data_IF_362387140648
#
_entry.id   IF_362387140648
#
_cell.length_a   1.000
_cell.length_b   1.000
_cell.length_c   1.000
_cell.angle_alpha   90.00
_cell.angle_beta   90.00
_cell.angle_gamma   90.00
#
_symmetry.space_group_name_H-M   'P 1'
#
loop_
_entity.id
_entity.type
_entity.pdbx_description
1 polymer ?
#
# COMPACT_ATOMS: atom_id res chain seq x y z
N UNK A 1 17.24 23.37 -25.05
CA UNK A 1 17.79 21.78 -24.85
C UNK A 1 16.64 21.03 -24.38
N UNK A 2 16.17 20.59 -25.60
CA UNK A 2 14.96 19.22 -25.99
C UNK A 2 15.63 18.09 -24.82
N UNK A 3 15.14 17.93 -23.65
CA UNK A 3 15.32 16.53 -23.23
C UNK A 3 14.61 15.67 -23.57
N UNK A 4 14.89 14.58 -24.39
CA UNK A 4 14.41 13.26 -24.25
C UNK A 4 13.13 13.13 -23.33
N UNK A 5 11.59 13.05 -24.01
CA UNK A 5 10.65 12.17 -22.57
C UNK A 5 10.95 11.20 -22.11
N UNK A 6 11.15 11.50 -20.82
CA UNK A 6 11.18 9.86 -20.08
C UNK A 6 10.62 9.02 -20.31
N UNK A 7 10.98 8.22 -20.60
CA UNK A 7 10.32 7.03 -21.51
C UNK A 7 9.42 6.46 -19.87
N UNK A 8 7.92 6.23 -20.11
CA UNK A 8 7.10 5.75 -19.28
C UNK A 8 8.20 4.26 -18.37
N UNK A 9 8.34 4.30 -17.03
CA UNK A 9 8.92 3.33 -16.60
C UNK A 9 8.05 2.02 -16.21
N UNK A 10 6.73 2.16 -16.30
CA UNK A 10 5.78 1.29 -15.86
C UNK A 10 5.21 0.36 -17.47
N UNK A 11 5.05 0.94 -18.71
CA UNK A 11 4.97 1.16 -20.17
C UNK A 11 4.57 -0.46 -20.62
N UNK A 12 5.63 -1.04 -20.55
CA UNK A 12 5.91 -2.74 -20.36
C UNK A 12 4.36 -3.36 -19.43
N UNK A 13 4.26 -2.90 -18.57
CA UNK A 13 3.02 -3.60 -17.67
C UNK A 13 1.89 -3.03 -18.50
N UNK A 14 1.69 -2.32 -18.92
CA UNK A 14 0.57 -2.16 -19.62
C UNK A 14 0.20 -3.18 -20.84
N UNK A 15 1.44 -3.79 -21.49
CA UNK A 15 1.29 -4.77 -22.56
C UNK A 15 0.69 -6.58 -21.82
N UNK A 16 0.40 -6.32 -20.19
CA UNK A 16 0.54 -7.95 -19.79
C UNK A 16 -0.80 -8.31 -19.98
N UNK A 17 -1.23 -9.28 -20.31
CA UNK A 17 -2.49 -10.17 -20.36
C UNK A 17 -3.23 -10.44 -19.17
N UNK A 18 -4.66 -9.19 -19.51
CA UNK A 18 -5.74 -9.29 -18.46
C UNK A 18 -5.02 -8.02 -17.14
N UNK A 19 -3.87 -7.48 -17.66
CA UNK A 19 -3.94 -6.77 -16.27
C UNK A 19 -4.18 -5.08 -16.34
N UNK A 20 -4.50 -4.48 -17.83
CA UNK A 20 -5.19 -2.65 -17.91
C UNK A 20 -6.65 -3.47 -17.66
N UNK A 21 -7.28 -4.65 -18.56
CA UNK A 21 -8.86 -4.55 -18.18
C UNK A 21 -9.08 -5.01 -16.86
N UNK A 22 -8.74 -5.64 -15.96
CA UNK A 22 -8.38 -6.11 -14.85
C UNK A 22 -8.36 -4.59 -13.98
N UNK A 23 -7.81 -4.29 -13.87
CA UNK A 23 -8.02 -2.70 -13.22
C UNK A 23 -8.67 -1.87 -13.18
N UNK A 24 -9.11 -1.88 -15.05
CA UNK A 24 -10.20 -0.82 -14.69
C UNK A 24 -11.39 -1.65 -14.56
N UNK A 25 -11.69 -2.89 -14.43
CA UNK A 25 -12.75 -3.34 -13.80
C UNK A 25 -12.79 -2.99 -12.28
N UNK A 26 -11.75 -3.77 -11.30
CA UNK A 26 -11.86 -3.18 -10.45
C UNK A 26 -12.08 -1.42 -10.03
N UNK A 27 -11.39 -0.62 -11.33
CA UNK A 27 -11.69 0.91 -10.26
C UNK A 27 -12.94 0.85 -10.69
N UNK A 28 -13.90 0.81 -12.20
CA UNK A 28 -15.20 0.45 -11.93
C UNK A 28 -16.00 0.55 -10.41
N UNK A 29 -15.84 -0.82 -10.24
CA UNK A 29 -16.11 -1.67 -8.67
C UNK A 29 -16.09 -0.73 -7.56
N UNK A 30 -15.28 -0.24 -7.24
CA UNK A 30 -14.75 1.11 -6.51
C UNK A 30 -15.18 2.07 -6.91
N UNK A 31 -15.21 3.00 -7.89
CA UNK A 31 -15.74 4.01 -8.17
C UNK A 31 -17.72 4.01 -7.71
N UNK A 32 -17.95 2.74 -8.46
CA UNK A 32 -19.54 2.12 -7.77
C UNK A 32 -19.93 2.13 -6.17
N UNK A 33 -18.94 1.64 -5.56
CA UNK A 33 -19.24 1.83 -4.22
C UNK A 33 -18.98 3.08 -3.39
N UNK A 34 -17.80 3.87 -4.09
CA UNK A 34 -17.93 5.06 -3.15
C UNK A 34 -19.17 6.02 -3.95
N UNK A 35 -19.33 6.16 -5.18
CA UNK A 35 -20.71 7.32 -5.68
C UNK A 35 -22.05 6.69 -4.78
N UNK A 36 -22.12 5.58 -4.92
CA UNK A 36 -23.70 4.79 -4.38
C UNK A 36 -23.81 5.35 -2.70
N UNK A 37 -22.81 4.89 -2.46
CA UNK A 37 -22.47 5.59 -0.22
C UNK A 37 -22.45 6.61 -0.30
N UNK A 38 -21.80 7.57 -0.97
CA UNK A 38 -22.33 8.85 -0.56
C UNK A 38 -21.00 9.38 -0.06
N UNK A 39 -20.02 9.90 -1.12
CA UNK A 39 -18.62 10.97 -0.87
C UNK A 39 -19.25 12.36 -0.11
N UNK A 40 -20.67 12.78 -0.82
CA UNK A 40 -21.45 13.82 -0.19
C UNK A 40 -21.65 13.86 1.37
N UNK A 41 -21.63 12.96 1.85
CA UNK A 41 -22.18 13.01 3.00
C UNK A 41 -21.19 11.91 4.37
N UNK A 42 -19.94 11.62 3.90
CA UNK A 42 -19.54 10.63 4.37
C UNK A 42 -18.85 11.02 6.22
N UNK A 43 -19.39 10.36 7.06
CA UNK A 43 -19.35 10.71 8.34
C UNK A 43 -17.73 10.62 8.61
N UNK A 44 -16.88 11.39 9.47
CA UNK A 44 -15.92 11.38 9.76
C UNK A 44 -15.71 9.60 10.62
N UNK A 45 -16.36 8.84 11.03
CA UNK A 45 -16.34 7.71 11.43
C UNK A 45 -15.81 7.01 10.70
N UNK A 46 -16.17 6.81 9.69
CA UNK A 46 -16.22 5.74 8.37
C UNK A 46 -14.50 5.60 8.06
N UNK A 47 -13.59 6.96 7.70
CA UNK A 47 -12.35 7.11 7.63
C UNK A 47 -11.57 6.32 8.71
N UNK A 48 -12.01 6.87 10.11
CA UNK A 48 -11.05 6.11 11.01
C UNK A 48 -11.74 4.71 11.26
N UNK A 49 -12.75 4.52 10.92
CA UNK A 49 -13.19 2.90 10.72
C UNK A 49 -12.53 2.08 10.05
N UNK A 50 -12.43 2.57 8.22
CA UNK A 50 -11.21 1.74 7.85
C UNK A 50 -10.32 2.16 8.01
N UNK A 51 -9.40 2.64 8.38
CA UNK A 51 -7.80 3.03 9.32
C UNK A 51 -7.98 1.98 10.25
N UNK A 52 -8.75 1.72 10.95
CA UNK A 52 -8.31 0.71 12.29
C UNK A 52 -8.66 -0.70 11.71
N UNK A 53 -9.58 -1.06 10.89
CA UNK A 53 -9.16 -2.16 9.94
C UNK A 53 -7.97 -2.54 9.55
N UNK A 54 -8.10 -1.14 9.04
CA UNK A 54 -6.57 -1.63 8.16
C UNK A 54 -5.53 -1.98 8.59
N UNK A 55 -5.44 -0.89 10.09
CA UNK A 55 -4.38 -1.24 11.34
C UNK A 55 -4.01 -2.71 11.71
N UNK A 56 -5.43 -3.61 12.19
CA UNK A 56 -5.50 -4.52 12.78
C UNK A 56 -5.08 -5.56 11.70
N UNK A 57 -5.32 -5.61 10.18
CA UNK A 57 -5.39 -6.35 9.19
C UNK A 57 -3.78 -6.37 9.31
N UNK A 58 -3.47 -5.40 9.00
CA UNK A 58 -2.08 -5.05 8.93
C UNK A 58 -1.03 -5.36 9.68
N UNK A 59 -1.37 -5.85 11.54
CA UNK A 59 -0.60 -6.14 12.49
C UNK A 59 -0.77 -7.60 12.23
N UNK A 60 -2.02 -8.45 11.89
CA UNK A 60 -1.98 -9.83 11.88
C UNK A 60 -1.20 -10.38 10.75
N UNK A 61 -0.56 -9.87 9.74
CA UNK A 61 0.32 -10.22 8.77
C UNK A 61 1.30 -10.23 9.33
N UNK A 62 1.76 -9.52 9.87
CA UNK A 62 3.03 -9.49 10.17
C UNK A 62 3.15 -10.30 11.64
N UNK A 63 2.28 -10.74 11.86
CA UNK A 63 2.17 -11.55 13.07
C UNK A 63 1.40 -11.59 14.16
N UNK A 64 1.13 -10.32 14.62
CA UNK A 64 -0.01 -10.15 15.64
C UNK A 64 -0.75 -10.73 16.06
N UNK A 65 -1.28 -11.21 17.36
CA UNK A 65 -2.26 -12.19 17.83
C UNK A 65 -3.15 -11.38 17.81
N UNK A 66 -3.38 -10.05 17.97
CA UNK A 66 -4.95 -8.89 18.59
C UNK A 66 -5.57 -8.53 17.26
N UNK A 67 -6.65 -9.25 17.56
CA UNK A 67 -7.79 -8.99 16.40
C UNK A 67 -8.24 -7.46 16.60
N UNK A 68 -9.10 -7.50 15.45
CA UNK A 68 -9.88 -6.05 15.48
C UNK A 68 -10.20 -5.34 16.52
N UNK A 69 -11.03 -6.15 17.56
CA UNK A 69 -11.72 -5.53 18.63
C UNK A 69 -10.52 -5.58 19.69
N UNK A 70 -9.91 -6.14 19.75
CA UNK A 70 -8.84 -6.02 20.82
C UNK A 70 -8.07 -4.66 20.09
N UNK A 71 -7.79 -4.40 19.40
CA UNK A 71 -7.02 -3.33 18.48
C UNK A 71 -7.87 -2.04 19.20
N UNK A 72 -9.25 -1.56 18.92
CA UNK A 72 -9.87 -1.27 18.76
C UNK A 72 -9.96 -0.04 20.62
N UNK A 73 -10.14 -1.82 21.48
CA UNK A 73 -9.96 -0.92 23.01
C UNK A 73 -8.75 -0.95 23.42
N UNK A 74 -7.46 -1.27 22.76
CA UNK A 74 -6.30 -1.08 24.16
C UNK A 74 -5.23 -1.36 23.01
N UNK A 75 -5.19 -0.99 21.58
CA UNK A 75 -4.19 -0.33 20.30
C UNK A 75 -3.86 -1.70 20.12
N UNK A 76 -3.88 -3.26 20.98
CA UNK A 76 -3.32 -4.62 20.74
C UNK A 76 -2.25 -4.49 21.49
N UNK A 77 -1.30 -5.64 20.52
CA UNK A 77 0.13 -5.72 20.99
C UNK A 77 0.89 -5.06 20.34
N UNK A 78 2.18 -4.78 20.22
CA UNK A 78 2.93 -4.54 19.97
C UNK A 78 3.76 -4.33 18.29
N UNK A 79 2.75 -5.00 18.14
CA UNK A 79 2.82 -5.07 16.17
C UNK A 79 1.52 -4.47 15.99
N UNK A 80 0.67 -4.40 16.33
CA UNK A 80 -0.77 -4.10 16.02
C UNK A 80 -0.68 -2.63 16.54
N UNK A 81 -0.03 -2.16 17.29
CA UNK A 81 0.67 -0.53 18.16
C UNK A 81 1.31 -0.59 16.82
N UNK A 82 2.50 -0.50 16.00
CA UNK A 82 3.24 -0.38 15.11
C UNK A 82 2.36 0.04 14.00
N UNK A 83 1.06 -0.77 13.35
CA UNK A 83 -0.07 -0.71 12.22
C UNK A 83 -0.79 0.79 12.69
N UNK A 84 -1.51 0.91 13.92
CA UNK A 84 -2.07 1.89 14.54
C UNK A 84 -1.42 3.13 14.27
N UNK A 85 -0.14 3.49 14.74
CA UNK A 85 0.37 4.51 15.05
C UNK A 85 0.53 5.13 13.40
N UNK A 86 0.94 4.11 12.59
CA UNK A 86 1.25 4.56 11.18
C UNK A 86 -0.67 5.00 10.62
N UNK A 87 -1.16 4.44 10.91
CA UNK A 87 -2.48 4.69 10.10
C UNK A 87 -2.91 6.03 10.82
N UNK A 88 -2.55 6.36 11.82
CA UNK A 88 -3.08 7.50 12.67
C UNK A 88 -2.90 9.16 11.83
N UNK A 89 -1.47 8.70 11.63
CA UNK A 89 -0.32 9.74 10.96
C UNK A 89 -0.61 10.11 9.54
N UNK A 90 -1.35 8.62 8.61
CA UNK A 90 -1.24 8.73 7.27
C UNK A 90 -1.39 9.20 6.28
N UNK A 91 -2.95 9.76 6.34
CA UNK A 91 -3.80 10.45 5.31
C UNK A 91 -2.63 11.77 5.41
N UNK A 92 -1.68 12.14 6.50
CA UNK A 92 -1.35 13.87 6.09
C UNK A 92 0.02 13.86 5.55
N UNK A 93 0.11 12.17 5.54
CA UNK A 93 1.72 12.01 4.56
C UNK A 93 1.27 12.09 2.95
N UNK A 94 -0.30 11.77 2.63
CA UNK A 94 -0.38 11.86 1.12
C UNK A 94 0.13 12.34 0.02
N UNK A 95 0.16 14.19 0.59
CA UNK A 95 0.85 14.60 -0.22
C UNK A 95 2.35 14.87 -0.63
N UNK A 96 2.78 13.78 0.01
CA UNK A 96 4.16 13.33 -0.03
C UNK A 96 4.94 12.17 -0.95
N UNK A 97 3.63 11.44 -1.16
CA UNK A 97 3.90 10.09 -2.12
C UNK A 97 4.43 10.43 -3.60
N UNK A 98 3.58 11.74 -4.22
CA UNK A 98 3.27 12.26 -5.15
C UNK A 98 4.77 13.14 -5.53
N UNK A 99 5.21 13.97 -4.28
CA UNK A 99 6.14 15.01 -4.38
C UNK A 99 7.28 14.77 -3.79
N UNK A 100 7.64 13.34 -2.30
CA UNK A 100 8.81 12.98 -2.41
C UNK A 100 8.49 11.73 -2.07
N UNK A 101 8.49 10.68 -2.21
CA UNK A 101 7.87 9.45 -1.84
C UNK A 101 9.16 9.09 -1.06
N UNK A 102 10.47 9.68 -1.27
CA UNK A 102 12.00 8.99 -0.04
C UNK A 102 11.18 9.49 1.64
N UNK A 103 11.02 10.15 1.24
CA UNK A 103 10.31 11.54 2.74
C UNK A 103 8.71 10.71 3.58
N UNK A 104 8.26 10.33 2.79
CA UNK A 104 7.09 9.09 2.85
C UNK A 104 7.08 8.04 3.40
N UNK A 105 8.18 7.38 2.44
CA UNK A 105 8.49 6.35 3.67
C UNK A 105 9.72 6.40 4.48
N UNK A 106 10.27 6.76 4.79
CA UNK A 106 11.31 7.34 5.84
C UNK A 106 9.75 7.84 6.96
N UNK A 107 9.13 8.89 6.88
CA UNK A 107 8.33 8.59 7.88
C UNK A 107 7.73 7.57 8.21
N UNK A 108 7.00 6.75 7.54
CA UNK A 108 6.10 5.50 7.93
C UNK A 108 6.99 4.68 8.03
N UNK A 109 8.13 4.52 7.70
CA UNK A 109 8.70 3.71 8.66
C UNK A 109 9.43 4.22 10.04
N UNK A 110 9.61 5.40 10.15
CA UNK A 110 9.98 5.78 11.54
C UNK A 110 8.92 5.34 12.82
N UNK A 111 7.24 6.12 11.98
CA UNK A 111 6.15 5.96 12.83
C UNK A 111 5.99 4.18 13.33
N UNK A 112 5.98 3.20 12.39
CA UNK A 112 6.32 2.08 12.27
C UNK A 112 7.06 1.35 13.68
N UNK A 113 8.21 1.76 13.21
CA UNK A 113 9.60 1.09 14.17
C UNK A 113 9.97 2.31 15.24
N UNK A 114 8.91 2.95 15.84
CA UNK A 114 8.83 3.94 17.21
C UNK A 114 9.11 3.07 18.41
N UNK A 115 9.69 2.99 19.76
CA UNK A 115 9.80 2.47 20.83
C UNK A 115 10.28 0.59 20.37
N UNK A 116 10.32 -0.08 19.05
CA UNK A 116 10.89 -1.12 18.67
C UNK A 116 12.33 -1.17 17.95
N UNK A 117 12.54 -0.49 17.33
CA UNK A 117 14.10 0.35 17.00
C UNK A 117 14.86 1.31 17.76
N UNK A 118 16.37 1.82 17.64
CA UNK A 118 17.16 2.69 17.96
C UNK A 118 16.66 3.93 17.07
N UNK A 119 16.93 5.36 17.51
CA UNK A 119 16.61 6.34 16.63
C UNK A 119 17.25 6.49 15.34
N UNK A 120 18.52 6.00 15.51
CA UNK A 120 19.08 6.44 14.51
C UNK A 120 19.41 5.04 13.54
N UNK A 121 17.99 4.43 13.40
CA UNK A 121 17.78 3.44 12.35
C UNK A 121 16.21 3.62 11.84
N UNK A 122 15.17 4.85 12.65
CA UNK A 122 13.78 5.43 12.60
C UNK A 122 14.38 5.96 10.87
N UNK A 123 13.20 5.71 10.03
CA UNK A 123 12.81 5.90 8.83
C UNK A 123 14.54 5.68 8.00
N UNK A 124 15.33 5.25 8.48
CA UNK A 124 16.92 5.35 7.60
C UNK A 124 17.03 3.25 6.65
N UNK A 125 17.27 3.52 5.30
CA UNK A 125 17.50 2.37 4.70
C UNK A 125 18.96 1.38 5.20
N UNK A 126 18.57 0.51 5.40
CA UNK A 126 19.64 -0.67 6.50
C UNK A 126 21.08 -0.86 5.82
N UNK A 127 21.34 -0.45 4.10
CA UNK A 127 22.41 -0.29 3.67
C UNK A 127 22.71 0.36 2.27
N UNK A 128 23.24 0.92 2.16
CA UNK A 128 23.45 1.33 0.65
C UNK A 128 22.53 0.85 -0.79
N UNK A 129 22.56 -0.31 -0.37
CA UNK A 129 21.62 -1.58 -2.03
C UNK A 129 20.30 -0.78 -1.75
N UNK A 130 19.94 -0.65 -0.32
CA UNK A 130 18.28 -0.46 -0.05
C UNK A 130 18.01 0.69 -0.03
N UNK A 131 18.66 1.66 -0.07
CA UNK A 131 19.27 3.26 0.02
C UNK A 131 19.08 3.21 -1.65
N UNK A 132 19.47 2.61 -2.69
CA UNK A 132 19.39 2.72 -4.08
C UNK A 132 18.17 2.23 -4.66
N UNK A 133 17.95 1.06 -3.92
CA UNK A 133 16.58 0.43 -4.64
C UNK A 133 15.42 1.88 -3.89
N UNK A 134 15.13 2.32 -2.75
CA UNK A 134 14.15 3.13 -2.55
C UNK A 134 13.95 4.31 -3.28
N UNK A 135 15.32 4.88 -3.96
CA UNK A 135 15.27 5.94 -4.79
C UNK A 135 15.24 5.83 -6.16
N UNK A 136 15.17 4.69 -6.88
CA UNK A 136 14.52 4.11 -8.04
C UNK A 136 13.16 3.79 -7.74
N UNK A 137 12.58 3.33 -6.89
CA UNK A 137 11.10 3.56 -6.73
C UNK A 137 10.86 4.44 -6.47
N UNK A 138 11.60 5.42 -5.87
CA UNK A 138 10.96 6.92 -5.60
C UNK A 138 10.37 8.30 -7.10
N UNK A 139 11.99 7.67 -7.80
CA UNK A 139 12.14 8.01 -9.05
C UNK A 139 10.96 7.25 -10.12
N UNK A 140 10.68 6.17 -9.65
CA UNK A 140 9.30 5.64 -10.65
C UNK A 140 7.63 6.59 -10.18
N UNK A 141 7.87 6.73 -9.34
CA UNK A 141 6.63 7.57 -8.51
C UNK A 141 6.44 8.76 -8.95
N UNK A 142 7.47 9.25 -9.21
CA UNK A 142 7.31 11.09 -9.62
C UNK A 142 7.37 11.49 -11.08
N UNK A 143 8.16 9.77 -11.96
CA UNK A 143 7.58 10.07 -13.14
C UNK A 143 6.15 9.67 -14.09
N UNK A 144 5.52 10.95 -14.76
CA UNK A 144 4.61 10.37 -15.65
C UNK A 144 4.51 9.19 -15.99
N UNK A 145 3.62 8.45 -15.47
CA UNK A 145 3.16 7.38 -16.39
C UNK A 145 1.09 7.27 -16.42
N UNK A 146 1.25 6.54 -17.55
CA UNK A 146 -0.07 5.66 -18.51
C UNK A 146 -0.82 5.05 -17.01
N UNK A 147 -0.24 4.40 -16.05
CA UNK A 147 -0.15 3.16 -15.42
C UNK A 147 -1.23 3.51 -14.59
N UNK A 148 -2.41 2.76 -14.64
CA UNK A 148 -3.59 3.21 -13.34
C UNK A 148 -3.44 3.47 -12.05
N UNK A 149 -3.00 4.30 -11.48
CA UNK A 149 -3.27 4.55 -10.25
C UNK A 149 -3.19 2.93 -9.37
N UNK A 150 -4.18 2.59 -9.44
CA UNK A 150 -4.11 1.14 -8.68
C UNK A 150 -2.98 0.13 -8.96
N UNK A 151 -2.73 0.16 -10.17
CA UNK A 151 -1.81 -0.47 -10.41
C UNK A 151 -0.49 -0.15 -9.15
N UNK A 152 -0.07 1.05 -9.77
CA UNK A 152 1.29 1.53 -9.06
C UNK A 152 0.91 1.83 -8.08
N UNK A 153 0.10 1.45 -7.31
CA UNK A 153 -0.38 1.27 -5.55
C UNK A 153 0.01 -0.19 -5.40
N UNK A 154 -0.18 -1.18 -6.40
CA UNK A 154 -0.06 -2.37 -6.44
C UNK A 154 1.59 -2.48 -6.48
N UNK A 155 2.18 -1.85 -7.14
CA UNK A 155 3.97 -1.89 -7.52
C UNK A 155 5.10 -1.47 -6.26
N UNK A 156 3.86 -0.24 -5.82
CA UNK A 156 4.49 0.21 -4.34
C UNK A 156 4.79 -0.73 -3.49
N UNK A 157 3.51 -1.43 -3.56
CA UNK A 157 3.15 -2.50 -2.09
C UNK A 157 4.88 -3.52 -2.63
N UNK A 158 4.64 -4.16 -3.17
CA UNK A 158 5.69 -5.50 -3.68
C UNK A 158 6.81 -4.99 -3.86
N UNK A 159 7.46 -3.92 -4.34
CA UNK A 159 8.55 -3.39 -4.42
C UNK A 159 9.22 -3.32 -2.94
N UNK A 160 8.60 -2.78 -2.18
CA UNK A 160 8.71 -2.04 -0.77
C UNK A 160 8.74 -3.40 0.32
N UNK A 161 7.85 -4.72 0.18
CA UNK A 161 8.18 -5.78 0.96
C UNK A 161 8.84 -6.58 0.21
N UNK A 162 9.19 -6.71 -0.58
CA UNK A 162 9.81 -7.73 -1.29
C UNK A 162 11.49 -6.91 -1.00
N UNK A 163 11.87 -5.94 -1.34
CA UNK A 163 13.19 -5.49 -0.89
C UNK A 163 13.38 -5.21 0.33
N UNK A 164 12.55 -5.24 1.34
CA UNK A 164 12.58 -5.16 3.06
C UNK A 164 13.62 -4.26 3.10
N UNK A 165 13.75 -2.92 2.36
CA UNK A 165 15.15 -1.77 2.45
C UNK A 165 14.75 -1.30 4.31
N UNK A 166 14.41 -1.42 5.31
CA UNK A 166 14.74 -1.25 6.36
C UNK A 166 14.67 -1.97 7.25
N UNK A 167 15.19 -1.86 8.59
CA UNK A 167 15.70 -3.13 9.44
C UNK A 167 14.69 -3.47 9.85
N UNK A 168 13.16 -3.36 9.90
CA UNK A 168 11.89 -3.90 10.28
C UNK A 168 11.12 -3.65 9.95
N UNK A 169 9.74 -4.08 9.92
CA UNK A 169 8.29 -3.44 9.90
C UNK A 169 7.95 -3.20 8.18
N UNK A 170 8.99 -4.08 7.55
CA UNK A 170 8.66 -3.46 5.88
C UNK A 170 7.33 -3.70 5.47
N UNK A 171 6.28 -5.01 5.71
CA UNK A 171 5.63 -5.28 5.16
C UNK A 171 4.28 -3.95 6.00
N UNK A 172 4.52 -3.66 7.32
CA UNK A 172 3.60 -2.32 7.38
C UNK A 172 3.74 -0.92 6.71
N UNK A 173 5.31 -0.65 6.08
CA UNK A 173 5.52 0.15 4.97
C UNK A 173 4.79 0.45 3.82
N UNK A 174 5.41 -1.42 3.61
CA UNK A 174 4.56 -1.52 2.15
C UNK A 174 2.93 -1.17 1.98
N UNK A 175 2.13 -1.93 2.55
CA UNK A 175 0.34 -1.84 2.69
C UNK A 175 0.68 -0.39 3.17
N UNK A 176 0.95 0.06 3.96
CA UNK A 176 0.58 1.71 4.16
C UNK A 176 0.69 2.83 2.96
N UNK A 177 2.18 2.24 2.25
CA UNK A 177 2.20 3.32 0.90
C UNK A 177 1.38 2.42 -0.04
N UNK A 178 1.25 1.40 -0.36
CA UNK A 178 -0.14 0.95 -1.32
C UNK A 178 -1.22 2.04 -0.78
N UNK A 179 -1.61 1.83 0.38
CA UNK A 179 -2.83 2.54 0.69
C UNK A 179 -2.73 4.06 0.70
N UNK A 180 -1.88 4.68 0.73
CA UNK A 180 -1.52 6.34 0.62
C UNK A 180 -1.33 6.39 -0.66
N UNK A 181 -1.14 5.56 -1.92
CA UNK A 181 -0.88 6.27 -2.93
C UNK A 181 -2.26 5.47 -3.80
N UNK A 182 -3.40 4.60 -3.31
CA UNK A 182 -4.64 5.39 -3.55
C UNK A 182 -5.56 6.50 -3.57
N UNK A 183 -5.42 7.50 -2.13
CA UNK A 183 -5.32 8.48 -1.82
C UNK A 183 -4.71 9.31 -2.57
N UNK A 184 -3.48 9.57 -2.56
CA UNK A 184 -2.66 10.93 -3.13
C UNK A 184 -3.06 10.66 -4.81
N UNK A 185 -3.47 9.68 -5.35
CA UNK A 185 -3.74 9.63 -6.89
C UNK A 185 -5.45 9.78 -6.98
N UNK A 186 -6.21 10.06 -6.50
CA UNK A 186 -7.55 10.14 -6.39
C UNK A 186 -7.93 9.00 -6.54
N UNK A 187 -7.46 7.64 -6.16
CA UNK A 187 -8.86 6.30 -6.40
C UNK A 187 -9.94 6.45 -4.81
N UNK A 188 -9.24 6.61 -4.04
CA UNK A 188 -9.85 6.57 -2.75
C UNK A 188 -9.30 7.63 -1.50
N UNK A 189 -9.90 8.99 -2.29
CA UNK A 189 -9.65 10.53 -1.18
C UNK A 189 -10.25 10.51 0.13
N UNK A 190 -11.04 9.52 0.69
CA UNK A 190 -11.05 9.57 2.14
C UNK A 190 -11.02 7.98 2.93
N UNK A 191 -10.24 7.19 2.12
CA UNK A 191 -9.37 6.05 2.68
C UNK A 191 -10.75 5.36 3.14
N UNK A 192 -11.37 4.92 2.69
CA UNK A 192 -12.89 4.14 2.72
C UNK A 192 -12.51 2.62 2.42
N UNK A 193 -11.32 2.59 1.27
CA UNK A 193 -11.02 0.82 1.14
C UNK A 193 -9.95 0.21 1.80
N UNK A 194 -9.93 -1.37 2.28
CA UNK A 194 -9.37 -1.58 3.28
C UNK A 194 -7.97 -2.54 2.50
N UNK A 195 -7.10 -2.28 1.95
CA UNK A 195 -6.50 -2.83 1.36
C UNK A 195 -5.60 -4.27 2.33
N UNK A 196 -5.59 -3.39 3.30
CA UNK A 196 -4.90 -4.64 4.31
C UNK A 196 -5.69 -5.82 4.53
N UNK A 197 -6.81 -5.31 4.57
CA UNK A 197 -7.90 -6.57 4.60
C UNK A 197 -8.20 -7.15 3.92
N UNK A 198 -7.77 -6.72 2.53
CA UNK A 198 -8.03 -7.43 1.41
C UNK A 198 -6.85 -8.30 1.20
N UNK A 199 -5.70 -7.80 1.42
CA UNK A 199 -4.55 -8.90 1.89
C UNK A 199 -4.78 -9.80 2.51
N UNK A 200 -5.17 -9.97 4.27
CA UNK A 200 -5.17 -10.54 4.91
C UNK A 200 -6.35 -11.42 4.81
N UNK A 201 -7.58 -11.56 4.35
CA UNK A 201 -8.42 -12.05 3.52
C UNK A 201 -7.88 -13.28 2.51
N UNK A 202 -6.77 -12.96 1.87
CA UNK A 202 -6.00 -13.57 0.56
C UNK A 202 -4.86 -14.09 1.19
N UNK A 203 -4.92 -14.09 2.31
CA UNK A 203 -3.31 -14.84 3.07
C UNK A 203 -2.34 -15.31 1.94
N UNK A 204 -3.06 -16.91 1.93
CA UNK A 204 -1.93 -17.62 1.31
C UNK A 204 -1.51 -17.23 -0.09
N UNK A 205 -2.09 -16.46 -1.27
CA UNK A 205 -1.92 -16.15 -2.05
C UNK A 205 -1.04 -14.60 -1.98
N UNK A 206 -1.38 -13.90 -1.08
CA UNK A 206 -0.26 -12.58 -0.87
C UNK A 206 1.17 -13.52 -0.78
N UNK A 207 1.11 -13.98 0.44
CA UNK A 207 2.33 -14.74 0.16
C UNK A 207 3.13 -15.60 -0.57
N UNK A 208 2.35 -16.07 -1.37
CA UNK A 208 2.60 -16.95 -2.68
C UNK A 208 3.28 -15.56 -3.83
N UNK A 209 2.30 -15.07 -4.19
CA UNK A 209 2.38 -13.83 -4.97
C UNK A 209 3.90 -13.01 -4.57
N UNK A 210 4.13 -12.60 -2.94
CA UNK A 210 5.04 -12.04 -3.03
C UNK A 210 6.41 -12.43 -3.46
N UNK A 211 6.31 -14.05 -2.78
CA UNK A 211 8.05 -14.86 -2.96
C UNK A 211 8.00 -15.11 -4.65
N UNK A 212 7.04 -14.87 -5.49
CA UNK A 212 7.39 -15.42 -7.27
C UNK A 212 7.51 -13.96 -7.40
N UNK A 213 6.85 -12.43 -7.24
CA UNK A 213 7.67 -11.29 -7.62
C UNK A 213 9.20 -11.24 -7.07
N UNK A 214 9.71 -11.62 -5.89
CA UNK A 214 10.80 -11.07 -5.30
C UNK A 214 11.88 -12.46 -6.56
N UNK A 215 11.43 -13.57 -6.82
CA UNK A 215 12.53 -14.33 -7.32
C UNK A 215 12.05 -14.44 -8.80
N UNK A 216 11.32 -13.17 -9.21
CA UNK A 216 11.08 -13.08 -10.83
C UNK A 216 12.50 -13.34 -11.47
N UNK A 217 12.74 -13.93 -12.51
CA UNK A 217 13.74 -13.27 -13.83
C UNK A 217 12.60 -12.94 -14.58
N UNK A 218 12.47 -11.80 -14.82
CA UNK A 218 11.78 -11.03 -16.13
C UNK A 218 10.45 -10.92 -15.40
N UNK A 219 9.44 -11.00 -16.24
CA UNK A 219 7.58 -10.23 -15.81
C UNK A 219 6.59 -11.53 -14.94
N UNK A 220 7.07 -12.18 -15.43
CA UNK A 220 6.24 -13.85 -14.77
C UNK A 220 5.71 -13.10 -13.69
N UNK A 221 6.61 -13.15 -12.58
CA UNK A 221 6.44 -12.67 -11.08
C UNK A 221 5.46 -11.42 -10.86
N UNK A 222 6.10 -10.54 -11.10
CA UNK A 222 5.44 -9.09 -11.68
C UNK A 222 4.19 -9.38 -12.50
N UNK A 223 3.65 -9.99 -13.39
CA UNK A 223 2.64 -10.28 -13.67
C UNK A 223 1.72 -10.84 -13.04
N UNK A 224 2.14 -11.79 -12.68
CA UNK A 224 1.05 -12.94 -11.27
C UNK A 224 0.72 -11.74 -10.11
N UNK A 225 1.66 -11.33 -9.80
CA UNK A 225 0.89 -10.48 -8.74
C UNK A 225 0.20 -8.93 -9.09
N UNK A 226 0.40 -8.77 -9.84
CA UNK A 226 -0.40 -7.49 -10.61
C UNK A 226 -1.98 -8.77 -10.84
N UNK A 227 -1.98 -9.71 -11.41
CA UNK A 227 -2.98 -9.95 -11.46
C UNK A 227 -3.98 -10.78 -9.77
N UNK A 228 -3.31 -11.06 -9.04
CA UNK A 228 -3.23 -11.01 -7.81
C UNK A 228 -4.34 -9.81 -7.38
N UNK A 229 -2.84 -8.20 -7.14
CA UNK A 229 -3.56 -7.30 -6.78
C UNK A 229 -5.08 -6.84 -6.94
N UNK A 230 -5.12 -6.85 -8.29
CA UNK A 230 -6.53 -6.51 -9.24
C UNK A 230 -7.76 -7.31 -8.02
N UNK A 231 -7.53 -8.41 -7.56
CA UNK A 231 -7.97 -9.37 -6.55
C UNK A 231 -8.27 -8.77 -6.01
N UNK A 232 -7.34 -8.80 -4.82
CA UNK A 232 -6.59 -8.19 -3.60
C UNK A 232 -7.76 -6.79 -3.40
N UNK A 233 -7.71 -5.71 -4.04
CA UNK A 233 -8.11 -4.12 -4.47
C UNK A 233 -9.71 -4.78 -4.65
N UNK A 234 -10.71 -5.56 -5.18
CA UNK A 234 -11.32 -5.72 -5.30
C UNK A 234 -12.40 -6.19 -3.95
N UNK A 235 -11.62 -7.25 -3.44
CA UNK A 235 -11.86 -7.99 -1.86
C UNK A 235 -11.58 -6.29 -0.92
N UNK A 236 -10.39 -5.80 -1.07
CA UNK A 236 -10.79 -4.62 0.09
C UNK A 236 -11.64 -3.81 -0.44
N UNK A 237 -12.43 -3.42 -1.26
CA UNK A 237 -13.79 -2.72 -1.50
C UNK A 237 -14.87 -3.22 -0.88
N UNK A 238 -14.67 -4.93 -1.01
CA UNK A 238 -15.79 -5.49 0.04
C UNK A 238 -16.22 -5.29 1.35
N UNK A 239 -14.82 -5.06 1.98
CA UNK A 239 -14.34 -5.25 3.28
C UNK A 239 -14.56 -3.64 3.87
N UNK A 240 -14.61 -2.65 2.71
CA UNK A 240 -15.03 -1.14 2.99
C UNK A 240 -15.96 -1.17 4.51
N UNK A 241 -16.16 -0.17 5.88
CA UNK A 241 -16.88 0.16 6.44
C UNK A 241 -18.21 0.77 5.97
N UNK A 242 -18.32 1.22 4.31
CA UNK A 242 -19.41 1.51 3.29
C UNK A 242 -20.53 0.48 3.46
N UNK A 243 -19.89 -1.08 3.53
CA UNK A 243 -20.73 -1.74 3.15
C UNK A 243 -21.18 -2.59 4.60
N UNK A 244 -21.19 -1.86 5.63
CA UNK A 244 -21.77 -2.52 6.79
C UNK A 244 -23.07 -1.66 7.32
#
# INVERSE_FOLDING_TARGET
MNGTPNADPLASLLTLEGVPSGFAAARDGVDALLRDRGLRRTPSGLTAESLLRGAAASGELEGSTSGLETVRVDGGDEIARAAVRVSTELLGLAPLMTSRPLQAFARIHALAGRGALPDEQLGRPRDAESAGRLRALADTLVTQTEAPAMMVAAIVHADLATAAPFASHNGIVARACERLMLVARGVDEKSLLVPEAGHLRLRAEYESNLRAYANASGSTGVHAWLLYAIEAQTVAAELSPLRD
#
